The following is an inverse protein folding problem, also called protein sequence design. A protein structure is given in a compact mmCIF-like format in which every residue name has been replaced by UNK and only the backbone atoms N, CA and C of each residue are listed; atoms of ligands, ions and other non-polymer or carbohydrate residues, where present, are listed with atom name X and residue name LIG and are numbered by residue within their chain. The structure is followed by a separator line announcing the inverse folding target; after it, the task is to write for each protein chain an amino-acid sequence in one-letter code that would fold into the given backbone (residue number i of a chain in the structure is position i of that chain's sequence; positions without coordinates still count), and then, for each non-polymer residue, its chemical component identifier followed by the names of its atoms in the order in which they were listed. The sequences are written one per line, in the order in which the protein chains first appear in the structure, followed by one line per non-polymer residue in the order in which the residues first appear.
data_IF_690426235789
#
_entry.id   IF_690426235789
#
_cell.length_a   1.000
_cell.length_b   1.000
_cell.length_c   1.000
_cell.angle_alpha   90.00
_cell.angle_beta   90.00
_cell.angle_gamma   90.00
#
_symmetry.space_group_name_H-M   'P 1'
#
loop_
_entity.id
_entity.type
_entity.pdbx_description
1 polymer ?
#
# COMPACT_ATOMS: atom_id res chain seq x y z
N UNK A 1 1.62 -6.14 6.85
CA UNK A 1 1.74 -5.17 7.63
C UNK A 1 3.64 -4.75 7.27
N UNK A 2 3.33 -3.90 6.73
CA UNK A 2 4.94 -3.21 6.68
C UNK A 2 5.02 -1.99 7.41
N UNK A 3 6.16 -1.86 7.87
CA UNK A 3 6.59 -0.66 9.10
C UNK A 3 7.94 -0.46 8.16
N UNK A 4 7.88 1.13 8.98
CA UNK A 4 9.00 1.77 7.93
C UNK A 4 8.47 2.99 6.97
N UNK A 5 7.60 2.42 6.30
CA UNK A 5 6.67 3.19 4.75
C UNK A 5 7.17 4.74 4.78
N UNK A 6 7.00 5.32 6.05
CA UNK A 6 7.52 6.90 5.99
C UNK A 6 8.85 7.03 5.95
N UNK A 7 9.89 6.55 6.35
CA UNK A 7 11.21 6.36 6.25
C UNK A 7 11.75 7.83 7.04
N UNK A 8 11.36 8.45 7.84
CA UNK A 8 11.31 9.23 8.37
C UNK A 8 10.78 10.51 7.81
N UNK A 9 9.75 10.24 6.74
CA UNK A 9 9.34 11.36 6.29
C UNK A 9 10.20 11.55 4.86
N UNK A 10 10.85 11.10 4.85
CA UNK A 10 12.14 11.16 3.65
C UNK A 10 11.50 11.09 2.29
N UNK A 11 10.61 10.06 2.06
CA UNK A 11 9.75 10.21 0.79
C UNK A 11 9.31 10.93 0.55
N UNK A 12 8.86 12.03 1.19
CA UNK A 12 8.23 13.22 0.21
C UNK A 12 9.31 14.19 0.34
N UNK A 13 10.71 14.29 0.69
CA UNK A 13 11.72 14.85 0.58
C UNK A 13 12.43 15.45 -1.25
N UNK A 14 13.04 16.10 -1.26
CA UNK A 14 14.00 16.08 -2.74
C UNK A 14 15.21 15.16 -2.06
N UNK A 15 15.59 14.71 -3.35
CA UNK A 15 16.86 14.06 -3.38
C UNK A 15 18.02 14.21 -2.69
N UNK A 16 18.78 15.30 -2.37
CA UNK A 16 19.07 16.73 -2.43
C UNK A 16 19.16 16.78 -0.62
N UNK A 17 18.42 16.92 -0.09
CA UNK A 17 17.78 16.86 1.20
C UNK A 17 18.11 15.79 2.14
N UNK A 18 17.91 14.41 1.75
CA UNK A 18 17.88 13.10 2.17
C UNK A 18 19.32 12.79 2.93
N UNK A 19 19.58 12.61 3.81
CA UNK A 19 20.71 12.10 4.11
C UNK A 19 21.69 11.20 3.79
N UNK A 20 22.29 10.53 3.06
CA UNK A 20 23.11 9.84 2.26
C UNK A 20 22.66 8.40 2.82
N UNK A 21 23.11 8.19 4.14
CA UNK A 21 22.84 6.82 4.75
C UNK A 21 21.39 6.55 4.75
N UNK A 22 20.25 7.20 4.25
CA UNK A 22 18.74 7.02 4.26
C UNK A 22 18.47 6.83 2.79
N UNK A 23 18.89 7.16 2.01
CA UNK A 23 18.82 7.24 0.27
C UNK A 23 18.45 5.79 -0.66
N UNK A 24 19.64 5.15 -0.11
CA UNK A 24 19.55 3.63 -0.62
C UNK A 24 17.77 2.73 -0.15
N UNK A 25 17.49 3.10 1.48
CA UNK A 25 16.24 2.47 1.44
C UNK A 25 15.27 3.49 1.60
N UNK A 26 15.12 4.82 0.87
CA UNK A 26 14.33 5.74 0.81
C UNK A 26 13.83 4.90 -0.56
N UNK A 27 14.37 4.57 -1.52
CA UNK A 27 14.34 4.32 -2.78
C UNK A 27 13.63 3.00 -2.90
N UNK A 28 14.06 2.60 -1.99
CA UNK A 28 12.98 0.76 -1.61
C UNK A 28 11.51 0.89 -1.12
N UNK A 29 11.61 1.87 -0.17
CA UNK A 29 10.34 2.47 0.76
C UNK A 29 9.24 3.29 -0.61
N UNK A 30 9.80 4.19 -1.39
CA UNK A 30 8.98 4.74 -2.24
C UNK A 30 8.66 3.96 -3.27
N UNK A 31 9.51 2.75 -3.99
CA UNK A 31 9.19 1.83 -4.89
C UNK A 31 8.01 0.48 -3.98
N UNK A 32 7.93 0.34 -2.99
CA UNK A 32 6.76 -0.36 -1.81
C UNK A 32 5.63 -0.14 -2.22
N UNK A 33 5.66 1.85 -1.35
CA UNK A 33 4.62 2.02 -1.51
C UNK A 33 3.77 2.30 -2.88
N UNK A 34 4.72 2.51 -4.06
CA UNK A 34 4.10 2.65 -5.51
C UNK A 34 2.77 0.87 -5.75
N UNK A 35 4.37 0.18 -5.77
CA UNK A 35 3.26 -0.96 -6.31
C UNK A 35 2.19 -1.36 -5.33
N UNK A 36 2.49 -1.00 -4.05
CA UNK A 36 1.25 -1.16 -3.16
C UNK A 36 0.02 -0.57 -3.16
N UNK A 37 -0.31 0.43 -3.66
CA UNK A 37 -0.96 1.97 -4.09
C UNK A 37 -1.84 0.97 -5.08
N UNK A 38 -1.08 0.63 -6.26
CA UNK A 38 -1.32 0.09 -7.14
C UNK A 38 -2.21 -1.50 -6.96
N UNK A 39 -2.22 -2.40 -6.71
CA UNK A 39 -2.52 -3.81 -6.08
C UNK A 39 -4.15 -3.19 -5.88
N UNK A 40 -4.53 -3.33 -6.75
CA UNK A 40 -6.41 -3.84 -6.49
C UNK A 40 -7.13 -5.14 -5.69
N UNK A 41 -5.88 -6.01 -5.43
CA UNK A 41 -6.53 -7.11 -4.21
C UNK A 41 -6.26 -6.67 -3.47
N UNK A 42 -6.00 -5.55 -2.61
CA UNK A 42 -5.90 -5.29 -1.43
C UNK A 42 -6.63 -3.84 -1.10
N UNK A 43 -7.10 -3.88 -0.15
CA UNK A 43 -7.34 -2.66 0.51
C UNK A 43 -5.92 -2.32 1.37
N UNK A 44 -6.02 -0.82 1.45
CA UNK A 44 -4.77 -0.59 2.06
C UNK A 44 -5.25 0.86 2.78
N UNK A 45 -4.05 0.74 4.28
CA UNK A 45 -4.35 1.95 5.48
C UNK A 45 -2.83 2.39 5.21
N UNK A 46 -2.51 3.81 4.98
CA UNK A 46 -1.41 4.14 5.22
C UNK A 46 -1.57 4.87 6.74
N UNK A 47 -0.83 4.55 7.95
CA UNK A 47 -1.02 5.02 9.31
C UNK A 47 -0.22 6.00 9.47
N UNK A 48 -0.07 6.74 9.84
CA UNK A 48 1.24 8.07 10.55
C UNK A 48 1.37 7.28 11.79
N UNK A 49 2.00 6.50 12.27
CA UNK A 49 2.02 6.02 13.81
C UNK A 49 3.49 5.36 13.09
N UNK A 50 4.39 6.03 14.24
CA UNK A 50 5.79 5.91 14.39
C UNK A 50 6.53 6.20 13.04
N UNK A 51 7.25 5.22 12.53
CA UNK A 51 7.69 5.69 11.53
C UNK A 51 6.90 5.28 10.17
N UNK A 52 5.83 5.39 9.94
CA UNK A 52 4.65 4.90 9.05
C UNK A 52 4.40 3.29 8.75
N UNK A 53 3.15 3.16 9.44
CA UNK A 53 2.95 1.67 8.54
C UNK A 53 1.91 1.67 7.82
N UNK A 54 2.07 0.36 7.18
CA UNK A 54 1.12 0.08 6.15
C UNK A 54 0.15 -1.10 6.23
N UNK A 55 -0.87 -1.07 6.35
CA UNK A 55 -1.73 -2.15 6.68
C UNK A 55 -2.81 -2.48 5.42
N UNK A 56 -2.10 -3.69 4.75
CA UNK A 56 -3.11 -4.06 4.03
C UNK A 56 -3.99 -5.82 4.26
N UNK A 57 -5.22 -5.49 3.62
CA UNK A 57 -6.43 -6.02 3.76
C UNK A 57 -6.47 -7.30 2.20
N UNK A 58 -6.75 -8.13 2.49
CA UNK A 58 -6.46 -8.75 1.04
C UNK A 58 -8.50 -8.51 0.98
N UNK A 59 -8.62 -8.62 -0.63
CA UNK A 59 -9.79 -8.50 -1.12
C UNK A 59 -9.79 -9.62 -2.06
N UNK A 60 -10.56 -10.85 -1.18
CA UNK A 60 -11.42 -11.99 -2.09
C UNK A 60 -12.57 -12.05 -2.54
N UNK A 61 -12.68 -11.89 -3.92
CA UNK A 61 -13.91 -11.92 -5.14
C UNK A 61 -14.36 -13.42 -4.89
N UNK A 62 -15.38 -13.41 -3.83
CA UNK A 62 -16.38 -14.62 -3.93
C UNK A 62 -16.86 -14.17 -5.17
N UNK A 63 -16.89 -15.13 -6.23
CA UNK A 63 -17.51 -15.23 -7.63
C UNK A 63 -19.56 -15.35 -7.17
N UNK A 64 -19.79 -13.90 -7.95
CA UNK A 64 -21.19 -13.99 -7.45
C UNK A 64 -21.69 -14.68 -8.78
N UNK A 65 -21.49 -15.83 -8.84
CA UNK A 65 -21.89 -16.78 -9.95
C UNK A 65 -23.35 -17.12 -9.79
N UNK A 66 -23.69 -17.29 -8.44
CA UNK A 66 -25.26 -17.44 -7.29
C UNK A 66 -26.00 -16.12 -7.24
N UNK A 67 -26.03 -14.81 -7.48
CA UNK A 67 -26.20 -14.03 -7.44
C UNK A 67 -27.28 -13.23 -8.86
N UNK A 68 -26.28 -13.45 -10.43
CA UNK A 68 -27.00 -13.41 -10.87
C UNK A 68 -28.20 -14.49 -11.70
N UNK A 69 -27.95 -15.68 -10.84
CA UNK A 69 -29.12 -16.63 -11.42
C UNK A 69 -29.99 -16.49 -10.85
N UNK A 70 -30.44 -15.84 -10.11
CA UNK A 70 -31.91 -15.89 -9.11
C UNK A 70 -32.40 -14.30 -9.97
N UNK A 71 -31.72 -13.32 -10.71
CA UNK A 71 -32.41 -12.35 -11.29
C UNK A 71 -32.99 -12.42 -12.33
N UNK A 72 -32.86 -13.56 -13.17
CA UNK A 72 -33.66 -14.38 -14.31
C UNK A 72 -34.55 -15.33 -14.12
N UNK A 73 -34.86 -15.87 -12.92
CA UNK A 73 -36.15 -16.50 -12.79
C UNK A 73 -37.42 -15.59 -12.45
N UNK A 74 -37.24 -14.25 -11.51
CA UNK A 74 -38.20 -13.41 -11.73
C UNK A 74 -38.87 -12.70 -12.51
#
# INVERSE_FOLDING_TARGET
MYDNTLWGGTVAWLEEDVPEAKREWRQCAIELNELVSADTRVEISNVTMGDGITIWRLLIKLNKMLDEQVLSIT
#
